data_IF_936544536868
#
_entry.id   IF_936544536868
#
_cell.length_a   1.000
_cell.length_b   1.000
_cell.length_c   1.000
_cell.angle_alpha   90.00
_cell.angle_beta   90.00
_cell.angle_gamma   90.00
#
_symmetry.space_group_name_H-M   'P 1'
#
loop_
_entity.id
_entity.type
_entity.pdbx_description
1 polymer ?
#
# COMPACT_ATOMS: atom_id res chain seq x y z
N UNK A 1 -3.49 27.60 -36.81
CA UNK A 1 -4.28 28.34 -34.97
C UNK A 1 -5.83 27.17 -35.40
N UNK A 2 -6.68 27.53 -34.65
CA UNK A 2 -8.08 26.87 -34.74
C UNK A 2 -8.94 27.94 -34.91
N UNK A 3 -10.52 27.72 -34.90
CA UNK A 3 -11.44 28.57 -35.11
C UNK A 3 -12.83 27.71 -35.27
N UNK A 4 -13.07 27.87 -33.76
CA UNK A 4 -14.31 27.30 -33.45
C UNK A 4 -15.54 27.94 -33.15
N UNK A 5 -16.12 27.97 -33.54
CA UNK A 5 -17.86 28.64 -33.58
C UNK A 5 -18.88 27.39 -32.86
N UNK A 6 -19.37 27.74 -32.13
CA UNK A 6 -20.70 27.27 -31.29
C UNK A 6 -21.38 27.62 -30.93
N UNK A 7 -23.11 28.04 -31.47
CA UNK A 7 -24.12 28.72 -31.22
C UNK A 7 -24.33 28.61 -29.34
N UNK A 8 -24.38 27.26 -28.89
CA UNK A 8 -24.61 26.85 -27.54
C UNK A 8 -23.48 27.10 -26.98
N UNK A 9 -23.09 26.05 -25.88
CA UNK A 9 -22.24 25.94 -24.76
C UNK A 9 -20.81 24.92 -25.16
N UNK A 10 -20.05 25.27 -25.22
CA UNK A 10 -18.74 24.47 -25.54
C UNK A 10 -18.05 23.76 -24.29
N UNK A 11 -18.36 22.34 -24.01
CA UNK A 11 -17.70 21.49 -22.96
C UNK A 11 -16.14 21.10 -23.01
N UNK A 12 -15.35 21.18 -22.35
CA UNK A 12 -14.12 20.22 -22.24
C UNK A 12 -13.89 19.22 -20.98
N UNK A 13 -13.81 18.21 -21.39
CA UNK A 13 -13.82 17.67 -19.74
C UNK A 13 -12.17 16.81 -20.20
N UNK A 14 -11.34 17.53 -19.41
CA UNK A 14 -10.06 16.86 -19.33
C UNK A 14 -9.46 17.23 -20.87
N UNK A 15 -10.16 18.56 -21.90
CA UNK A 15 -9.91 18.47 -22.98
C UNK A 15 -9.06 19.25 -23.51
N UNK A 16 -8.24 19.28 -24.83
CA UNK A 16 -6.57 20.75 -24.65
C UNK A 16 -7.20 20.86 -26.69
N UNK A 17 -7.51 22.52 -26.68
CA UNK A 17 -7.47 23.04 -27.69
C UNK A 17 -6.39 23.29 -27.77
N UNK A 18 -5.58 23.07 -28.46
CA UNK A 18 -4.47 23.86 -29.11
C UNK A 18 -4.28 24.04 -30.20
N UNK A 19 -3.83 25.31 -30.56
CA UNK A 19 -3.66 26.20 -31.74
C UNK A 19 -2.45 26.57 -32.04
N UNK A 20 -2.24 27.35 -33.23
CA UNK A 20 -0.66 28.20 -33.29
C UNK A 20 -0.47 29.08 -32.30
N UNK A 21 1.14 29.01 -32.09
CA UNK A 21 1.62 29.91 -31.02
C UNK A 21 0.72 31.20 -31.71
N UNK A 22 1.15 32.15 -32.92
CA UNK A 22 0.11 33.25 -33.22
C UNK A 22 -1.01 33.23 -32.53
N UNK A 23 -1.27 33.86 -31.56
CA UNK A 23 -2.46 34.14 -30.73
C UNK A 23 -3.80 34.41 -32.12
N UNK A 24 -3.61 35.56 -33.07
CA UNK A 24 -4.02 36.06 -34.05
C UNK A 24 -5.21 34.76 -35.19
N UNK A 25 -5.15 33.85 -34.90
CA UNK A 25 -4.73 32.44 -35.63
C UNK A 25 -5.77 31.44 -34.75
N UNK A 26 -6.11 32.03 -33.55
CA UNK A 26 -6.66 31.23 -32.57
C UNK A 26 -8.27 31.76 -32.17
N UNK A 27 -9.07 31.32 -32.81
CA UNK A 27 -10.64 31.77 -32.33
C UNK A 27 -11.04 30.26 -31.91
N UNK A 28 -12.19 31.08 -30.60
CA UNK A 28 -13.20 30.04 -30.02
C UNK A 28 -14.15 31.50 -30.08
N UNK A 29 -15.68 30.93 -30.75
CA UNK A 29 -16.64 31.68 -30.16
C UNK A 29 -18.32 30.75 -29.55
N UNK A 30 -18.01 31.40 -28.28
CA UNK A 30 -19.51 29.81 -27.55
C UNK A 30 -20.09 30.87 -26.93
N UNK A 31 -21.23 30.49 -26.95
CA UNK A 31 -22.61 30.74 -26.04
C UNK A 31 -21.77 31.31 -23.99
N UNK A 32 -21.43 29.73 -24.24
CA UNK A 32 -20.72 29.49 -22.53
C UNK A 32 -19.69 28.58 -22.57
N UNK A 33 -18.91 28.67 -21.71
CA UNK A 33 -18.10 27.77 -22.18
C UNK A 33 -17.48 26.96 -20.64
N UNK A 34 -17.84 26.00 -20.67
CA UNK A 34 -17.44 24.65 -19.35
C UNK A 34 -16.48 24.06 -19.43
N UNK A 35 -15.50 24.21 -18.09
CA UNK A 35 -14.00 23.25 -18.34
C UNK A 35 -13.99 22.95 -16.95
N UNK A 36 -14.23 21.29 -17.13
CA UNK A 36 -14.12 19.95 -16.27
C UNK A 36 -13.21 19.38 -16.56
N UNK A 37 -12.27 19.04 -15.20
CA UNK A 37 -11.30 18.24 -15.01
C UNK A 37 -11.01 17.16 -14.87
N UNK A 38 -10.22 16.26 -15.48
CA UNK A 38 -10.64 14.25 -14.98
C UNK A 38 -9.74 14.34 -13.82
N UNK A 39 -10.25 13.67 -12.75
CA UNK A 39 -9.14 13.13 -11.77
C UNK A 39 -8.73 11.13 -12.49
N UNK A 40 -7.45 10.87 -12.41
CA UNK A 40 -6.93 9.67 -12.82
C UNK A 40 -6.76 9.35 -11.41
N UNK A 41 -6.66 8.35 -11.71
CA UNK A 41 -6.63 7.62 -9.81
C UNK A 41 -6.26 6.29 -10.41
N UNK A 42 -4.83 5.60 -10.20
CA UNK A 42 -4.77 3.96 -10.53
C UNK A 42 -4.05 3.12 -9.17
N UNK A 43 -4.79 2.12 -8.96
CA UNK A 43 -4.22 1.05 -7.77
C UNK A 43 -3.51 0.05 -7.84
N UNK A 44 -2.55 -0.75 -7.11
CA UNK A 44 -2.87 -2.24 -7.46
C UNK A 44 -3.00 -3.05 -5.52
N UNK A 45 -2.99 -3.96 -5.54
CA UNK A 45 -2.76 -4.55 -4.59
C UNK A 45 -2.22 -6.09 -4.74
N UNK A 46 -0.70 -6.53 -4.41
CA UNK A 46 -0.08 -8.01 -5.18
C UNK A 46 0.37 -8.68 -3.67
N UNK A 47 -0.76 -9.77 -3.69
CA UNK A 47 -0.76 -10.93 -2.71
C UNK A 47 0.18 -11.74 -3.02
N UNK A 48 1.04 -13.11 -2.35
CA UNK A 48 1.01 -14.13 -2.17
C UNK A 48 0.93 -14.79 -1.50
N UNK A 49 0.02 -15.91 -2.22
CA UNK A 49 -0.76 -17.46 -1.32
C UNK A 49 0.56 -18.26 -1.06
N UNK A 50 0.63 -19.30 -0.83
CA UNK A 50 1.38 -20.75 -0.37
C UNK A 50 1.07 -21.83 0.26
N UNK A 51 1.42 -22.98 0.39
CA UNK A 51 1.37 -24.13 1.24
C UNK A 51 3.08 -24.36 1.67
N UNK A 52 2.96 -24.67 2.72
CA UNK A 52 4.89 -25.09 3.58
C UNK A 52 3.99 -26.46 4.00
N UNK A 53 4.84 -27.53 3.27
CA UNK A 53 4.71 -28.60 4.18
C UNK A 53 5.91 -28.79 4.72
N UNK A 54 5.89 -29.36 6.14
CA UNK A 54 7.07 -29.52 6.87
C UNK A 54 6.90 -31.11 7.28
N UNK A 55 8.41 -31.58 7.88
CA UNK A 55 8.19 -33.31 8.78
C UNK A 55 7.50 -33.05 9.81
N UNK A 56 7.21 -33.97 10.39
CA UNK A 56 6.78 -33.75 11.79
C UNK A 56 7.33 -35.45 12.11
N UNK A 57 7.48 -35.67 13.51
CA UNK A 57 7.27 -36.90 14.24
C UNK A 57 6.01 -37.80 13.38
N UNK A 58 6.00 -39.12 13.34
CA UNK A 58 4.94 -39.68 12.87
C UNK A 58 4.03 -40.52 14.05
N UNK A 59 2.89 -40.12 14.12
CA UNK A 59 1.92 -40.51 15.22
C UNK A 59 0.46 -41.02 14.80
N UNK A 60 -0.12 -41.81 15.44
CA UNK A 60 -1.44 -42.37 15.53
C UNK A 60 -2.16 -41.52 14.45
N UNK A 61 -2.20 -40.10 14.58
CA UNK A 61 -3.18 -39.28 14.14
C UNK A 61 -2.73 -38.45 12.63
N UNK A 62 -1.05 -38.99 12.53
CA UNK A 62 -0.66 -38.55 11.74
C UNK A 62 0.57 -39.88 10.94
N UNK A 63 0.11 -40.34 10.59
CA UNK A 63 1.33 -41.72 10.03
C UNK A 63 2.08 -41.17 9.05
N UNK A 64 1.93 -40.72 8.33
CA UNK A 64 2.82 -40.19 7.19
C UNK A 64 3.45 -39.07 8.07
N UNK A 65 3.62 -38.59 8.69
CA UNK A 65 4.78 -37.58 9.05
C UNK A 65 4.99 -36.19 8.61
N UNK A 66 3.61 -35.43 7.80
CA UNK A 66 3.53 -34.50 7.23
C UNK A 66 2.93 -33.68 7.66
N UNK A 67 3.00 -32.36 7.81
CA UNK A 67 1.72 -30.93 8.30
C UNK A 67 1.58 -30.11 6.92
N UNK A 68 0.58 -29.83 6.37
CA UNK A 68 0.83 -28.48 5.78
C UNK A 68 0.41 -27.46 6.18
N UNK A 69 0.70 -26.35 6.25
CA UNK A 69 -0.01 -24.94 6.66
C UNK A 69 0.12 -24.20 5.50
N UNK A 70 -0.91 -23.10 5.30
CA UNK A 70 -1.40 -22.10 4.33
C UNK A 70 -0.26 -21.33 4.96
N UNK A 71 0.35 -20.43 3.83
CA UNK A 71 1.06 -19.22 4.05
C UNK A 71 0.66 -18.22 2.92
N UNK A 72 0.53 -17.08 3.92
CA UNK A 72 -0.07 -16.16 3.20
C UNK A 72 1.20 -14.88 3.70
N UNK A 73 1.40 -13.88 2.41
CA UNK A 73 2.88 -13.40 2.04
C UNK A 73 1.97 -11.76 2.52
N UNK A 74 2.88 -10.83 2.78
CA UNK A 74 2.67 -9.41 3.31
C UNK A 74 2.20 -9.01 1.97
N UNK A 75 0.71 -8.19 1.92
CA UNK A 75 0.64 -7.66 0.49
C UNK A 75 1.34 -6.40 0.08
N UNK A 76 1.46 -6.38 -0.77
CA UNK A 76 2.46 -5.29 -1.87
C UNK A 76 1.44 -4.32 -2.32
N UNK A 77 1.23 -3.01 -1.72
CA UNK A 77 0.07 -1.80 -2.42
C UNK A 77 0.99 -1.04 -3.04
N UNK A 78 0.29 -0.15 -4.00
CA UNK A 78 0.71 0.88 -4.40
C UNK A 78 -0.76 1.90 -5.00
N UNK A 79 -0.64 2.92 -5.19
CA UNK A 79 -1.23 3.91 -5.34
C UNK A 79 -1.17 5.20 -6.49
N UNK A 80 -1.30 5.96 -7.48
CA UNK A 80 -1.04 6.61 -7.84
C UNK A 80 -2.45 8.02 -8.12
N UNK A 81 -2.38 8.99 -8.24
CA UNK A 81 -3.82 10.11 -8.71
C UNK A 81 -2.69 11.19 -9.43
N UNK A 82 -3.63 11.90 -10.28
CA UNK A 82 -2.90 12.92 -10.89
C UNK A 82 -4.62 13.46 -11.59
N UNK A 83 -4.36 14.68 -12.12
CA UNK A 83 -5.39 15.62 -12.54
C UNK A 83 -4.82 15.74 -13.92
N UNK A 84 -5.72 14.98 -14.95
CA UNK A 84 -5.44 15.82 -16.57
C UNK A 84 -6.66 17.07 -15.93
N UNK A 85 -6.39 18.36 -16.48
CA UNK A 85 -6.91 19.21 -16.61
C UNK A 85 -7.75 20.11 -18.14
N UNK A 86 -8.41 20.37 -18.29
CA UNK A 86 -8.97 21.58 -19.28
C UNK A 86 -7.88 22.51 -19.67
N UNK A 87 -8.21 22.79 -20.88
CA UNK A 87 -6.86 24.02 -21.23
C UNK A 87 -7.33 24.22 -22.89
N UNK A 88 -7.06 25.38 -22.87
CA UNK A 88 -7.18 26.36 -24.30
C UNK A 88 -5.90 27.28 -24.88
N UNK A 89 -5.55 27.06 -25.65
CA UNK A 89 -4.17 27.34 -26.24
C UNK A 89 -4.73 29.74 -26.27
N UNK A 90 -3.72 30.25 -25.73
CA UNK A 90 -4.49 31.75 -25.98
C UNK A 90 -4.64 32.22 -27.06
N UNK A 91 -5.63 33.07 -27.40
CA UNK A 91 -6.83 33.49 -28.79
C UNK A 91 -7.41 34.26 -28.65
N UNK A 92 -8.48 34.70 -29.11
CA UNK A 92 -9.30 35.27 -29.11
C UNK A 92 -10.43 34.76 -29.00
N UNK A 93 -11.20 34.70 -28.10
CA UNK A 93 -11.73 33.60 -27.27
C UNK A 93 -13.19 34.95 -26.77
N UNK A 94 -14.17 34.50 -27.62
CA UNK A 94 -15.47 35.67 -27.39
C UNK A 94 -16.40 34.98 -26.99
N UNK A 95 -16.82 34.55 -25.26
CA UNK A 95 -18.13 33.68 -24.70
C UNK A 95 -18.30 34.72 -24.32
N UNK A 96 -19.92 34.69 -24.69
CA UNK A 96 -21.42 35.75 -24.26
C UNK A 96 -21.61 35.57 -22.50
N UNK A 97 -21.05 34.38 -21.84
CA UNK A 97 -20.95 34.18 -20.40
C UNK A 97 -19.90 34.55 -19.96
N UNK A 98 -19.56 35.99 -19.04
CA UNK A 98 -18.48 36.34 -18.95
C UNK A 98 -17.73 36.11 -17.68
N UNK A 99 -18.52 35.54 -17.45
CA UNK A 99 -18.04 34.32 -15.72
C UNK A 99 -17.00 33.23 -16.11
N UNK A 100 -17.81 32.93 -17.67
CA UNK A 100 -16.67 31.68 -17.94
C UNK A 100 -15.28 32.01 -18.27
N UNK A 101 -14.71 33.50 -18.49
CA UNK A 101 -13.64 33.94 -19.23
C UNK A 101 -12.26 33.44 -18.03
N UNK A 102 -12.73 33.95 -17.16
CA UNK A 102 -12.15 33.83 -15.59
C UNK A 102 -11.36 32.77 -15.36
N UNK A 103 -11.88 31.91 -15.61
CA UNK A 103 -11.47 30.12 -15.10
C UNK A 103 -10.45 29.32 -16.18
N UNK A 104 -10.32 30.20 -17.49
CA UNK A 104 -9.82 28.96 -18.85
C UNK A 104 -8.32 29.45 -18.06
N UNK A 105 -7.80 27.72 -18.18
CA UNK A 105 -6.05 27.44 -18.38
C UNK A 105 -5.70 27.30 -19.56
N UNK A 106 -5.23 28.61 -20.03
CA UNK A 106 -4.37 28.25 -21.02
C UNK A 106 -3.09 27.56 -21.28
N UNK A 107 -2.62 26.63 -19.88
CA UNK A 107 -1.72 25.98 -20.09
C UNK A 107 -2.01 24.89 -21.20
N UNK A 108 -1.75 24.72 -21.88
CA UNK A 108 -1.71 23.39 -23.11
C UNK A 108 -0.43 22.03 -22.81
N UNK A 109 0.26 22.70 -21.97
CA UNK A 109 1.82 21.41 -22.17
C UNK A 109 1.65 20.93 -21.02
N UNK A 110 0.90 21.33 -19.73
CA UNK A 110 1.08 21.03 -18.85
C UNK A 110 -0.46 20.29 -18.13
N UNK A 111 -1.44 20.62 -19.18
CA UNK A 111 -2.94 19.78 -19.14
C UNK A 111 -3.16 18.56 -18.81
N UNK A 112 -1.93 17.98 -19.61
CA UNK A 112 -2.38 16.36 -19.93
C UNK A 112 -1.43 15.84 -18.88
N UNK A 113 -1.74 15.51 -17.53
CA UNK A 113 -1.22 15.22 -16.53
C UNK A 113 -1.82 13.71 -16.40
N UNK A 114 -1.05 12.44 -17.63
CA UNK A 114 -1.31 11.20 -17.43
C UNK A 114 -0.37 10.50 -16.56
N UNK A 115 -1.32 9.71 -15.93
CA UNK A 115 -1.06 8.41 -15.35
C UNK A 115 0.20 7.76 -15.85
N UNK A 116 1.96 7.73 -15.21
CA UNK A 116 2.44 6.41 -15.71
C UNK A 116 2.03 5.20 -14.77
N UNK A 117 2.57 4.13 -15.77
CA UNK A 117 2.16 2.36 -15.49
C UNK A 117 3.22 2.86 -13.73
N UNK A 118 1.92 2.30 -13.00
CA UNK A 118 2.75 2.12 -11.32
C UNK A 118 3.10 1.09 -11.07
N UNK A 119 2.23 -0.23 -11.94
CA UNK A 119 2.45 -1.36 -11.12
C UNK A 119 3.98 -1.75 -12.50
N UNK A 120 4.76 -2.44 -11.53
CA UNK A 120 6.00 -3.04 -12.50
C UNK A 120 6.19 -4.57 -11.71
N UNK A 121 5.89 -5.77 -12.68
CA UNK A 121 5.65 -7.20 -12.01
C UNK A 121 7.20 -7.70 -10.72
N UNK A 122 8.37 -6.86 -12.09
CA UNK A 122 9.10 -7.23 -11.11
C UNK A 122 9.84 -6.62 -9.93
N UNK A 123 9.55 -5.47 -9.52
CA UNK A 123 9.78 -4.53 -8.42
C UNK A 123 8.46 -4.90 -7.38
N UNK A 124 7.74 -5.46 -7.59
CA UNK A 124 6.63 -6.37 -6.87
C UNK A 124 7.02 -6.96 -6.22
N UNK A 125 7.27 -8.30 -7.00
CA UNK A 125 7.94 -9.61 -6.99
C UNK A 125 9.75 -9.39 -5.45
N UNK A 126 10.03 -8.47 -5.75
CA UNK A 126 11.06 -8.27 -5.34
C UNK A 126 11.03 -7.29 -3.77
N UNK A 127 10.08 -6.54 -3.67
CA UNK A 127 9.35 -6.40 -2.86
C UNK A 127 8.78 -7.47 -1.68
N UNK A 128 8.43 -8.28 -2.45
CA UNK A 128 7.22 -9.32 -1.62
C UNK A 128 8.84 -10.18 -0.96
N UNK A 129 9.65 -10.51 -1.87
CA UNK A 129 10.29 -11.52 -0.96
C UNK A 129 11.27 -11.09 -0.16
N UNK A 130 11.52 -9.32 -0.27
CA UNK A 130 11.99 -8.95 0.83
C UNK A 130 11.29 -8.85 2.25
N UNK A 131 10.02 -8.48 2.28
CA UNK A 131 9.05 -8.59 3.23
C UNK A 131 9.23 -10.10 3.88
N UNK A 132 9.13 -10.85 2.65
CA UNK A 132 8.68 -12.35 3.25
C UNK A 132 10.20 -12.76 4.60
N UNK A 133 11.31 -12.32 3.58
CA UNK A 133 12.39 -12.28 4.18
C UNK A 133 12.82 -11.79 6.04
N UNK A 134 12.42 -10.60 5.97
CA UNK A 134 12.57 -9.71 7.08
C UNK A 134 11.42 -10.53 7.99
N UNK A 135 10.09 -10.78 7.80
CA UNK A 135 8.98 -11.49 8.54
C UNK A 135 9.81 -12.92 8.67
N UNK A 136 10.21 -13.54 8.05
CA UNK A 136 10.92 -14.84 8.26
C UNK A 136 11.97 -14.70 9.86
N UNK A 137 12.85 -13.59 9.55
CA UNK A 137 13.91 -13.34 10.64
C UNK A 137 13.32 -12.60 11.65
N UNK A 138 12.44 -11.78 11.77
CA UNK A 138 11.54 -11.19 12.76
C UNK A 138 10.87 -12.54 13.90
N UNK A 139 10.44 -13.51 13.12
CA UNK A 139 9.29 -14.65 13.98
C UNK A 139 10.83 -15.97 14.45
N UNK A 140 11.79 -15.16 13.86
CA UNK A 140 13.08 -16.33 14.39
C UNK A 140 13.07 -15.43 15.56
N UNK A 141 14.14 -14.38 15.55
CA UNK A 141 14.17 -13.41 16.67
C UNK A 141 13.05 -13.81 17.58
N UNK A 142 12.09 -13.37 17.46
CA UNK A 142 10.90 -13.39 18.63
C UNK A 142 10.91 -14.93 18.99
N UNK A 143 11.08 -16.09 18.58
CA UNK A 143 10.98 -17.47 19.62
C UNK A 143 12.63 -17.41 20.16
N UNK A 144 13.79 -16.82 19.34
CA UNK A 144 15.06 -17.02 19.95
C UNK A 144 14.90 -16.49 21.14
N UNK A 145 14.10 -15.10 21.39
CA UNK A 145 14.56 -14.02 22.55
C UNK A 145 13.44 -14.81 23.89
N UNK A 146 12.07 -15.57 23.00
CA UNK A 146 11.27 -16.32 24.07
C UNK A 146 12.02 -17.34 24.54
N UNK A 147 12.29 -18.18 24.19
CA UNK A 147 13.70 -19.39 24.37
C UNK A 147 14.71 -18.71 25.66
N UNK A 148 15.15 -17.59 25.24
CA UNK A 148 16.35 -17.06 26.39
C UNK A 148 15.81 -16.79 27.64
N UNK A 149 14.55 -16.37 27.62
CA UNK A 149 13.78 -15.33 29.08
C UNK A 149 13.30 -16.60 29.33
N UNK A 150 12.59 -17.45 28.56
CA UNK A 150 12.25 -18.80 29.52
C UNK A 150 13.51 -19.85 29.97
N UNK A 151 14.69 -20.21 29.82
CA UNK A 151 15.45 -20.46 29.80
C UNK A 151 16.01 -20.13 30.90
N UNK A 152 16.32 -18.64 31.36
CA UNK A 152 16.29 -17.92 32.54
C UNK A 152 15.43 -17.85 33.28
N UNK A 153 14.22 -18.01 33.63
CA UNK A 153 13.36 -18.14 34.23
C UNK A 153 13.35 -19.67 35.03
N UNK A 154 13.61 -20.60 33.92
CA UNK A 154 13.32 -22.23 34.45
C UNK A 154 14.60 -22.27 35.26
N UNK A 155 15.94 -21.49 35.33
CA UNK A 155 16.79 -21.74 36.30
C UNK A 155 16.92 -20.66 37.57
N UNK A 156 16.30 -19.98 37.32
CA UNK A 156 15.56 -19.31 38.78
C UNK A 156 14.81 -20.00 38.97
N UNK A 157 13.42 -20.72 38.51
CA UNK A 157 12.62 -21.55 39.53
C UNK A 157 13.00 -22.66 40.01
N UNK A 158 14.14 -23.05 39.46
CA UNK A 158 14.73 -24.22 39.89
C UNK A 158 15.91 -23.92 41.13
N UNK A 159 16.28 -23.13 41.20
CA UNK A 159 17.10 -22.58 42.45
C UNK A 159 16.12 -22.04 43.92
N UNK A 160 15.05 -21.15 43.01
CA UNK A 160 13.98 -21.19 44.48
C UNK A 160 13.29 -22.71 44.73
N UNK A 161 13.02 -23.79 44.01
CA UNK A 161 12.48 -24.75 44.19
C UNK A 161 13.94 -25.70 45.70
N UNK A 162 14.89 -25.56 44.96
CA UNK A 162 16.02 -25.90 45.91
C UNK A 162 16.08 -24.99 47.23
N UNK A 163 16.11 -23.93 47.33
CA UNK A 163 15.71 -22.96 48.40
C UNK A 163 14.79 -23.44 49.41
N UNK A 164 13.86 -23.98 48.88
CA UNK A 164 11.83 -24.10 49.36
C UNK A 164 10.85 -22.75 49.47
N UNK A 165 11.66 -22.23 48.57
CA UNK A 165 10.96 -20.82 48.07
C UNK A 165 9.72 -20.63 47.31
N UNK A 166 8.28 -21.77 47.51
CA UNK A 166 7.67 -22.38 46.79
C UNK A 166 6.71 -20.83 46.65
N UNK A 167 6.47 -19.44 46.71
CA UNK A 167 6.10 -18.35 46.74
C UNK A 167 7.01 -18.08 45.84
N UNK A 168 8.14 -17.60 45.49
CA UNK A 168 9.03 -17.44 44.64
C UNK A 168 9.15 -17.84 43.06
N UNK A 169 9.03 -19.69 43.70
CA UNK A 169 9.11 -20.62 42.30
C UNK A 169 7.52 -20.44 41.38
N UNK A 170 6.39 -20.13 42.30
CA UNK A 170 5.04 -19.93 41.79
C UNK A 170 4.88 -18.43 40.78
N UNK A 171 5.65 -17.39 41.44
CA UNK A 171 5.77 -16.65 40.81
C UNK A 171 6.49 -16.66 39.58
N UNK A 172 7.93 -16.65 39.40
CA UNK A 172 8.38 -17.16 38.56
C UNK A 172 7.99 -17.87 37.21
N UNK A 173 7.45 -18.95 37.46
CA UNK A 173 6.43 -19.92 36.54
C UNK A 173 5.06 -18.98 36.04
N UNK A 174 4.62 -18.31 36.71
CA UNK A 174 3.65 -17.01 36.00
C UNK A 174 4.20 -16.41 34.85
N UNK A 175 5.39 -16.04 35.15
CA UNK A 175 6.29 -15.03 34.18
C UNK A 175 6.63 -15.97 33.39
N UNK A 176 7.31 -17.29 33.63
CA UNK A 176 7.82 -18.27 32.29
C UNK A 176 6.89 -18.44 31.51
N UNK A 177 5.44 -18.53 31.78
CA UNK A 177 3.92 -18.89 31.31
C UNK A 177 4.30 -17.39 29.95
N UNK A 178 4.23 -16.44 30.10
CA UNK A 178 4.09 -15.03 29.53
C UNK A 178 4.70 -15.14 27.91
N UNK A 179 5.94 -15.98 28.36
CA UNK A 179 6.63 -16.23 27.16
C UNK A 179 6.47 -17.46 26.61
N UNK A 180 5.42 -18.23 26.75
CA UNK A 180 4.97 -19.71 25.78
C UNK A 180 4.09 -19.21 24.91
N UNK A 181 3.90 -20.06 23.94
CA UNK A 181 3.59 -19.68 22.27
C UNK A 181 2.33 -18.78 22.24
N UNK A 182 1.90 -18.84 23.30
CA UNK A 182 0.41 -18.05 23.60
C UNK A 182 0.68 -16.92 24.39
N UNK A 183 2.03 -16.94 24.91
CA UNK A 183 1.69 -16.18 26.25
C UNK A 183 1.75 -14.83 25.86
N UNK A 184 1.40 -13.69 26.84
CA UNK A 184 1.47 -12.48 26.44
C UNK A 184 2.46 -12.08 25.95
N UNK A 185 3.54 -11.94 26.21
CA UNK A 185 5.07 -11.14 25.68
C UNK A 185 5.30 -11.85 24.16
N UNK A 186 4.92 -13.20 23.78
CA UNK A 186 5.33 -13.39 22.78
C UNK A 186 4.18 -12.74 21.87
N UNK A 187 2.93 -12.79 21.94
CA UNK A 187 1.94 -12.07 21.36
C UNK A 187 1.98 -10.69 21.00
N UNK A 188 2.40 -9.87 21.64
CA UNK A 188 3.09 -8.49 21.73
C UNK A 188 4.42 -8.43 20.85
N UNK A 189 5.43 -9.00 20.92
CA UNK A 189 6.42 -8.97 19.65
C UNK A 189 6.03 -9.52 18.49
N UNK A 190 4.77 -10.90 18.08
CA UNK A 190 4.61 -11.10 16.92
C UNK A 190 3.94 -10.07 16.78
N UNK A 191 2.94 -9.01 17.41
CA UNK A 191 1.97 -7.50 16.98
C UNK A 191 2.43 -6.57 16.54
N UNK A 192 4.32 -6.56 16.93
CA UNK A 192 4.95 -5.51 16.09
C UNK A 192 5.23 -5.48 15.16
N UNK A 193 5.52 -6.92 14.37
CA UNK A 193 5.95 -7.60 13.44
C UNK A 193 4.93 -7.89 12.00
N UNK A 194 3.53 -7.52 12.23
CA UNK A 194 2.48 -7.62 11.47
C UNK A 194 1.75 -6.85 11.08
#
# INVERSE_FOLDING_TARGET
>A
GYNVQVDNSTTLTGGIIKGSPDKSRNKLSSNSLIMNDIQNEASYSAKTSGYSLSTTKRTKNNPIGITGSPKMGIPVKGSAKSTTHSAISEGVIEIAEKESLEKINHDTEQALNKLVPIFDKKTVEEKQILLTKISNHGYKLIGDISTHQQTQLLNQIIDAKRKNDKAKAESLLKEYNKWDENGVYRLLLHSGFG
#
